data_IF_337828508318
#
_entry.id   IF_337828508318
#
_cell.length_a   1.000
_cell.length_b   1.000
_cell.length_c   1.000
_cell.angle_alpha   90.00
_cell.angle_beta   90.00
_cell.angle_gamma   90.00
#
_symmetry.space_group_name_H-M   'P 1'
#
loop_
_entity.id
_entity.type
_entity.pdbx_description
1 polymer ?
#
# COMPACT_ATOMS: atom_id res chain seq x y z
N UNK A 1 -28.66 55.31 -0.12
CA UNK A 1 -27.56 55.31 -0.02
C UNK A 1 -27.74 53.89 0.22
N UNK A 2 -26.78 53.35 -0.15
CA UNK A 2 -26.40 51.76 -0.06
C UNK A 2 -26.11 50.84 1.13
N UNK A 3 -26.75 50.67 2.00
CA UNK A 3 -26.23 49.91 3.12
C UNK A 3 -24.92 49.27 2.83
N UNK A 4 -23.37 49.79 3.12
CA UNK A 4 -22.85 48.94 3.71
C UNK A 4 -22.69 48.30 4.53
N UNK A 5 -23.08 46.84 4.67
CA UNK A 5 -23.25 45.83 5.69
C UNK A 5 -21.99 45.25 5.65
N UNK A 6 -21.30 45.05 6.93
CA UNK A 6 -20.21 44.13 7.35
C UNK A 6 -20.20 42.73 6.91
N UNK A 7 -19.72 42.14 6.38
CA UNK A 7 -19.81 40.37 5.90
C UNK A 7 -19.92 39.89 7.61
N UNK A 8 -20.41 38.61 7.48
CA UNK A 8 -20.93 38.10 8.71
C UNK A 8 -19.68 37.39 9.32
N UNK A 9 -18.71 37.54 8.60
CA UNK A 9 -17.25 37.01 8.70
C UNK A 9 -16.37 37.60 9.87
N UNK A 10 -16.59 38.63 9.89
CA UNK A 10 -15.82 40.09 10.28
C UNK A 10 -14.04 40.26 9.91
N UNK A 11 -13.17 41.25 9.99
CA UNK A 11 -12.29 41.65 9.36
C UNK A 11 -10.81 40.62 9.70
N UNK A 12 -11.32 39.22 10.29
CA UNK A 12 -10.63 38.51 10.68
C UNK A 12 -8.82 38.03 9.45
N UNK A 13 -9.79 38.32 8.57
CA UNK A 13 -8.92 37.97 7.20
C UNK A 13 -8.09 39.32 6.58
N UNK A 14 -7.44 40.25 7.19
CA UNK A 14 -6.66 41.15 6.64
C UNK A 14 -6.67 41.56 5.57
N UNK A 15 -7.36 41.50 4.65
CA UNK A 15 -7.71 41.14 3.21
C UNK A 15 -8.73 42.10 2.87
N UNK A 16 -8.60 43.45 2.17
CA UNK A 16 -9.80 44.34 1.95
C UNK A 16 -10.82 44.35 0.71
N UNK A 17 -10.68 42.41 0.30
CA UNK A 17 -11.63 42.33 -0.35
C UNK A 17 -12.75 41.21 -0.21
N UNK A 18 -13.49 42.07 -0.47
CA UNK A 18 -15.05 41.88 0.23
C UNK A 18 -15.84 40.33 -0.23
N UNK A 19 -15.38 40.33 -1.94
CA UNK A 19 -15.58 38.69 -2.59
C UNK A 19 -14.88 37.91 -2.40
N UNK A 20 -14.41 37.47 -1.44
CA UNK A 20 -13.07 36.06 -1.46
C UNK A 20 -13.83 35.12 -1.18
N UNK A 21 -15.16 35.12 -0.66
CA UNK A 21 -16.09 34.03 -0.14
C UNK A 21 -16.82 33.73 -1.39
N UNK A 22 -17.02 34.41 -2.53
CA UNK A 22 -17.69 33.94 -3.89
C UNK A 22 -16.15 33.92 -5.27
N UNK A 23 -15.12 33.94 -4.74
CA UNK A 23 -14.08 33.82 -5.53
C UNK A 23 -14.07 34.98 -6.60
N UNK A 24 -14.39 36.38 -6.28
CA UNK A 24 -14.38 37.55 -6.68
C UNK A 24 -15.42 37.56 -7.98
N UNK A 25 -16.45 36.46 -8.00
CA UNK A 25 -17.93 36.96 -9.19
C UNK A 25 -18.75 36.60 -7.89
N UNK A 26 -19.81 37.70 -7.26
CA UNK A 26 -20.93 37.88 -6.82
C UNK A 26 -21.96 37.81 -7.42
N UNK A 27 -21.63 37.76 -8.97
CA UNK A 27 -22.83 37.98 -9.77
C UNK A 27 -23.35 35.95 -10.12
N UNK A 28 -22.33 35.88 -10.60
CA UNK A 28 -22.38 33.96 -10.63
C UNK A 28 -22.97 33.02 -9.64
N UNK A 29 -22.03 33.66 -8.51
CA UNK A 29 -22.17 32.61 -7.01
C UNK A 29 -22.52 33.54 -6.10
N UNK A 30 -23.32 32.75 -5.30
CA UNK A 30 -23.39 33.21 -4.01
C UNK A 30 -23.61 31.88 -2.72
N UNK A 31 -22.99 32.37 -1.99
CA UNK A 31 -22.98 31.47 -0.55
C UNK A 31 -23.44 31.51 0.52
N UNK A 32 -24.85 31.24 1.14
CA UNK A 32 -25.64 31.95 1.65
C UNK A 32 -25.27 31.18 3.19
N UNK A 33 -24.63 29.78 3.24
CA UNK A 33 -24.63 29.17 4.37
C UNK A 33 -23.09 29.60 5.15
N UNK A 34 -22.08 29.84 4.12
CA UNK A 34 -20.42 29.71 4.34
C UNK A 34 -19.84 28.44 4.69
N UNK A 35 -20.81 27.59 4.24
CA UNK A 35 -20.55 26.30 4.36
C UNK A 35 -19.82 25.30 3.29
N UNK A 36 -20.09 26.05 1.85
CA UNK A 36 -19.86 25.72 0.65
C UNK A 36 -18.54 25.41 0.53
N UNK A 37 -17.17 25.94 0.94
CA UNK A 37 -16.22 25.31 0.84
C UNK A 37 -16.08 24.03 2.01
N UNK A 38 -16.08 24.22 3.16
CA UNK A 38 -16.71 22.63 4.14
C UNK A 38 -17.26 21.51 2.84
N UNK A 39 -18.44 21.61 2.49
CA UNK A 39 -18.62 21.17 1.55
C UNK A 39 -17.66 19.92 0.24
N UNK A 40 -17.03 20.87 -0.23
CA UNK A 40 -16.45 20.61 -1.52
C UNK A 40 -14.78 20.02 -0.61
N UNK A 41 -14.70 20.77 0.47
CA UNK A 41 -13.08 20.08 1.91
C UNK A 41 -13.35 18.94 1.64
N UNK A 42 -14.40 18.44 2.63
CA UNK A 42 -14.81 16.92 2.90
C UNK A 42 -15.23 16.38 1.67
N UNK A 43 -15.80 16.55 0.75
CA UNK A 43 -16.20 15.69 -0.53
C UNK A 43 -14.73 15.41 -0.95
N UNK A 44 -13.69 16.45 -1.46
CA UNK A 44 -12.62 15.74 -1.64
C UNK A 44 -11.55 15.03 -0.84
N UNK A 45 -11.76 15.39 0.85
CA UNK A 45 -10.94 14.50 1.47
C UNK A 45 -11.63 12.64 1.41
N UNK A 46 -13.28 12.70 1.58
CA UNK A 46 -13.74 11.26 1.18
C UNK A 46 -13.62 10.64 0.01
N UNK A 47 -13.35 11.33 -1.35
CA UNK A 47 -12.75 10.97 -2.46
C UNK A 47 -11.61 10.35 -2.47
N UNK A 48 -10.30 11.69 -1.87
CA UNK A 48 -9.14 11.15 -1.81
C UNK A 48 -9.00 9.44 -1.12
N UNK A 49 -9.61 9.59 0.02
CA UNK A 49 -9.72 8.54 0.85
C UNK A 49 -10.32 7.01 0.18
N UNK A 50 -11.02 7.08 -0.63
CA UNK A 50 -11.76 6.02 -1.44
C UNK A 50 -10.74 5.57 -3.07
N UNK A 51 -9.81 6.40 -3.12
CA UNK A 51 -8.97 6.93 -3.91
C UNK A 51 -7.59 6.09 -3.71
N UNK A 52 -7.14 6.47 -2.25
CA UNK A 52 -5.86 5.59 -1.53
C UNK A 52 -6.82 4.25 -1.20
N UNK A 53 -7.88 4.01 -0.81
CA UNK A 53 -7.68 2.43 -0.64
C UNK A 53 -8.19 1.76 -1.85
N UNK A 54 -8.58 2.32 -2.85
CA UNK A 54 -8.50 1.29 -3.96
C UNK A 54 -7.31 0.93 -4.37
N UNK A 55 -6.47 2.39 -4.59
CA UNK A 55 -4.95 1.80 -5.28
C UNK A 55 -4.08 1.18 -4.24
N UNK A 56 -4.17 1.23 -2.43
CA UNK A 56 -3.87 0.18 -2.16
C UNK A 56 -3.60 -1.07 -2.16
N UNK A 57 -4.88 -1.87 -3.25
CA UNK A 57 -4.82 -3.23 -3.66
C UNK A 57 -3.85 -3.47 -5.21
N UNK A 58 -3.49 -2.66 -5.32
CA UNK A 58 -2.32 -2.16 -6.37
C UNK A 58 -0.49 -2.16 -5.98
N UNK A 59 -0.20 -2.03 -4.64
CA UNK A 59 0.94 -1.86 -4.45
C UNK A 59 1.48 -3.04 -4.31
N UNK A 60 2.48 -3.59 -4.37
CA UNK A 60 3.63 -4.71 -4.40
C UNK A 60 4.00 -5.57 -3.08
N UNK A 61 3.47 -6.30 -2.58
CA UNK A 61 4.27 -6.70 -1.12
C UNK A 61 5.20 -6.44 -0.86
N UNK A 62 5.94 -6.39 0.20
CA UNK A 62 6.88 -5.90 0.38
C UNK A 62 8.18 -7.26 0.80
N UNK A 63 9.53 -7.78 0.37
CA UNK A 63 9.89 -8.71 0.85
C UNK A 63 10.21 -8.60 2.16
N UNK A 64 10.35 -9.93 3.04
CA UNK A 64 10.86 -9.62 4.12
C UNK A 64 12.04 -10.27 4.19
N UNK A 65 13.14 -9.74 4.85
CA UNK A 65 14.25 -9.99 5.83
C UNK A 65 14.33 -11.66 6.66
N UNK A 66 13.29 -12.23 6.86
CA UNK A 66 12.95 -13.31 7.40
C UNK A 66 13.39 -13.62 8.92
N UNK A 67 13.22 -14.76 9.41
CA UNK A 67 13.34 -15.71 10.67
C UNK A 67 14.12 -17.04 10.34
N UNK A 68 14.96 -16.94 11.62
CA UNK A 68 15.75 -18.17 11.63
C UNK A 68 15.67 -18.82 12.82
N UNK A 69 15.92 -19.61 13.12
CA UNK A 69 15.90 -20.59 14.62
C UNK A 69 15.12 -20.97 15.34
N UNK A 70 15.00 -21.39 16.63
CA UNK A 70 13.49 -21.19 17.34
C UNK A 70 12.81 -22.74 16.68
N UNK A 71 10.89 -22.38 17.52
CA UNK A 71 10.67 -23.67 17.30
C UNK A 71 10.27 -23.45 15.31
N UNK A 72 10.21 -24.79 15.18
CA UNK A 72 10.35 -24.74 13.47
C UNK A 72 11.78 -24.45 12.39
N UNK A 73 12.31 -24.35 12.86
CA UNK A 73 14.05 -24.30 12.50
C UNK A 73 13.81 -25.45 11.11
N UNK A 74 14.38 -24.86 10.21
CA UNK A 74 14.78 -26.03 9.38
C UNK A 74 13.70 -26.73 8.61
N UNK A 75 12.04 -26.63 9.22
CA UNK A 75 10.95 -27.46 9.15
C UNK A 75 10.05 -26.59 7.90
N UNK A 76 9.40 -27.72 7.07
CA UNK A 76 8.77 -27.21 6.18
C UNK A 76 7.21 -26.32 6.80
N UNK A 77 6.93 -25.54 5.76
CA UNK A 77 5.89 -25.04 5.98
C UNK A 77 4.24 -25.53 6.16
N UNK A 78 3.62 -25.31 6.94
CA UNK A 78 2.46 -26.29 7.35
C UNK A 78 1.32 -25.42 6.39
N UNK A 79 0.67 -26.54 5.62
CA UNK A 79 -0.66 -26.02 4.58
C UNK A 79 -1.49 -24.54 4.90
N UNK A 80 -2.05 -24.58 6.42
CA UNK A 80 -2.48 -23.33 6.82
C UNK A 80 -1.48 -21.85 6.67
N UNK A 81 -0.58 -22.73 7.14
CA UNK A 81 0.70 -21.15 6.87
C UNK A 81 0.62 -20.77 5.59
N UNK A 82 1.10 -21.67 4.53
CA UNK A 82 1.36 -21.56 3.32
C UNK A 82 -0.11 -20.66 2.92
N UNK A 83 -1.26 -20.98 3.22
CA UNK A 83 -2.49 -19.63 2.57
C UNK A 83 -2.32 -19.11 3.26
N UNK A 84 -2.36 -18.71 4.52
CA UNK A 84 -2.03 -17.47 5.83
C UNK A 84 -1.26 -16.47 4.85
N UNK A 85 0.22 -17.23 4.00
CA UNK A 85 1.19 -15.55 3.22
C UNK A 85 0.61 -15.57 2.51
N UNK A 86 -0.11 -16.40 1.16
CA UNK A 86 -0.45 -16.13 0.13
C UNK A 86 -1.64 -15.35 -0.09
N UNK A 87 -2.97 -15.10 1.13
CA UNK A 87 -3.71 -14.48 1.71
C UNK A 87 -2.98 -13.09 1.78
N UNK A 88 -1.84 -12.83 2.73
CA UNK A 88 -1.16 -11.87 3.01
C UNK A 88 -0.50 -10.69 1.51
N UNK A 89 -0.10 -11.89 1.27
CA UNK A 89 0.65 -11.37 -0.39
C UNK A 89 0.28 -11.07 -1.05
N UNK A 90 -1.04 -10.98 -0.62
CA UNK A 90 -2.46 -10.95 -2.21
C UNK A 90 -2.24 -11.47 -3.43
N UNK A 91 -1.72 -12.73 -3.02
CA UNK A 91 -1.69 -13.61 -4.46
C UNK A 91 -0.59 -12.89 -5.26
N UNK A 92 0.54 -12.16 -4.43
CA UNK A 92 1.27 -11.83 -5.71
C UNK A 92 2.69 -11.88 -4.94
N UNK A 93 3.71 -11.98 -6.23
CA UNK A 93 5.23 -12.26 -5.46
C UNK A 93 5.81 -11.09 -5.17
N UNK A 94 6.46 -11.23 -4.23
CA UNK A 94 7.45 -9.95 -3.28
C UNK A 94 8.22 -9.27 -3.76
N UNK A 95 8.70 -10.28 -4.80
CA UNK A 95 10.22 -9.82 -5.12
C UNK A 95 9.69 -8.99 -6.81
N UNK A 96 8.78 -9.75 -7.99
CA UNK A 96 8.57 -9.33 -9.44
C UNK A 96 7.14 -8.44 -9.26
N UNK A 97 6.53 -8.80 -8.46
CA UNK A 97 4.72 -8.07 -8.21
C UNK A 97 3.87 -9.28 -9.35
N UNK A 98 4.19 -10.05 -9.61
CA UNK A 98 3.28 -10.67 -10.57
C UNK A 98 2.12 -11.66 -9.62
N UNK A 99 0.88 -11.26 -10.23
CA UNK A 99 0.21 -12.69 -9.75
C UNK A 99 0.35 -13.79 -9.83
N UNK A 100 0.49 -14.46 -8.73
CA UNK A 100 0.97 -15.83 -8.66
C UNK A 100 -0.04 -16.48 -8.46
N UNK A 101 -0.29 -18.02 -9.20
CA UNK A 101 -1.31 -19.07 -9.23
C UNK A 101 -1.29 -19.97 -8.79
N UNK A 102 -2.40 -20.78 -8.17
CA UNK A 102 -1.65 -21.89 -7.00
C UNK A 102 -2.16 -23.14 -8.35
N UNK A 103 -1.19 -24.34 -8.15
CA UNK A 103 -0.32 -25.02 -8.90
C UNK A 103 0.42 -25.15 -9.69
N UNK A 104 0.82 -26.23 -9.86
CA UNK A 104 2.33 -26.37 -10.43
C UNK A 104 2.59 -25.56 -12.24
N UNK A 105 3.68 -25.91 -12.64
CA UNK A 105 4.15 -25.97 -13.89
C UNK A 105 4.41 -24.39 -15.34
N UNK A 106 3.45 -23.48 -13.77
CA UNK A 106 4.17 -22.17 -14.83
C UNK A 106 5.07 -21.06 -14.34
N UNK A 107 5.95 -20.53 -15.07
CA UNK A 107 6.58 -19.63 -14.65
C UNK A 107 6.10 -18.37 -13.47
N UNK A 108 4.98 -18.11 -13.12
CA UNK A 108 3.93 -17.69 -11.86
C UNK A 108 3.42 -18.70 -10.88
N UNK A 109 3.78 -19.55 -10.98
CA UNK A 109 3.27 -20.66 -10.04
C UNK A 109 3.57 -20.28 -8.86
N UNK A 110 2.48 -20.30 -7.81
CA UNK A 110 2.71 -19.52 -6.53
C UNK A 110 3.98 -20.62 -5.42
N UNK A 111 5.02 -20.05 -5.23
CA UNK A 111 6.02 -21.27 -4.19
C UNK A 111 5.74 -19.98 -3.46
N UNK A 112 6.07 -20.88 -1.76
CA UNK A 112 6.10 -20.41 -0.48
C UNK A 112 7.76 -20.61 -0.16
N UNK A 113 8.52 -18.95 -0.04
CA UNK A 113 9.89 -19.62 -0.20
C UNK A 113 10.26 -19.01 1.39
N UNK A 114 11.50 -19.51 2.00
CA UNK A 114 11.56 -19.32 3.01
C UNK A 114 12.54 -17.59 2.77
N UNK A 115 12.38 -17.05 3.39
CA UNK A 115 12.53 -15.86 3.77
C UNK A 115 14.33 -15.61 3.53
N UNK A 116 14.75 -16.24 4.96
CA UNK A 116 15.77 -16.85 5.62
C UNK A 116 15.76 -18.50 5.14
N UNK A 117 16.85 -18.87 4.52
CA UNK A 117 16.43 -20.24 4.22
C UNK A 117 16.81 -21.25 4.78
N UNK A 118 16.12 -22.57 4.78
CA UNK A 118 15.66 -23.75 5.60
C UNK A 118 17.07 -24.23 5.39
N UNK A 119 18.10 -24.18 4.70
CA UNK A 119 19.50 -24.66 4.40
C UNK A 119 20.50 -23.75 5.40
N UNK A 120 20.08 -22.86 5.62
CA UNK A 120 20.77 -21.78 6.79
C UNK A 120 20.10 -21.90 8.29
N UNK A 121 18.89 -22.49 8.60
CA UNK A 121 18.19 -22.27 9.90
C UNK A 121 17.16 -21.74 10.09
N UNK A 122 16.71 -21.56 8.53
CA UNK A 122 15.52 -20.56 8.47
C UNK A 122 14.14 -21.11 9.25
N UNK A 123 13.23 -20.61 10.15
CA UNK A 123 12.23 -21.12 10.38
C UNK A 123 10.58 -21.32 9.68
N UNK A 124 10.08 -22.06 9.85
CA UNK A 124 8.43 -22.39 9.21
C UNK A 124 7.48 -21.29 9.65
N UNK A 125 7.85 -20.42 10.17
CA UNK A 125 6.69 -18.95 11.20
C UNK A 125 6.07 -17.64 9.67
N UNK A 126 5.38 -17.57 9.79
CA UNK A 126 4.59 -16.50 8.96
C UNK A 126 5.48 -15.69 8.26
N UNK A 127 6.49 -14.96 9.75
CA UNK A 127 7.49 -13.84 9.40
C UNK A 127 8.53 -14.48 8.64
N UNK A 128 8.97 -15.79 8.30
CA UNK A 128 9.92 -16.11 7.78
C UNK A 128 9.14 -17.28 6.07
N UNK A 129 8.08 -16.73 5.62
CA UNK A 129 7.30 -17.44 4.66
C UNK A 129 6.63 -15.99 3.77
N UNK A 130 7.28 -16.24 2.43
CA UNK A 130 6.93 -15.33 1.43
C UNK A 130 6.43 -15.85 0.15
N UNK A 131 5.45 -15.18 -0.61
CA UNK A 131 5.03 -15.77 -1.45
C UNK A 131 5.67 -15.17 -3.07
N UNK A 132 5.50 -16.10 -3.36
CA UNK A 132 7.07 -16.16 -4.55
C UNK A 132 6.31 -16.78 -5.88
N UNK A 133 6.67 -16.37 -7.18
CA UNK A 133 6.35 -16.67 -8.35
C UNK A 133 7.87 -17.88 -8.30
N UNK A 134 7.46 -19.45 -9.12
CA UNK A 134 8.53 -20.11 -9.18
C UNK A 134 10.05 -19.25 -9.68
N UNK A 135 9.89 -18.72 -10.79
CA UNK A 135 10.60 -17.57 -11.25
C UNK A 135 12.03 -17.35 -10.33
N UNK A 136 11.36 -16.62 -9.81
CA UNK A 136 11.93 -15.81 -8.90
C UNK A 136 12.61 -16.56 -7.65
N UNK A 137 11.48 -17.38 -7.29
CA UNK A 137 12.30 -18.40 -6.17
C UNK A 137 13.65 -19.18 -6.45
N UNK A 138 13.34 -19.67 -7.67
CA UNK A 138 14.19 -20.42 -8.33
C UNK A 138 15.93 -19.48 -8.55
N UNK A 139 15.61 -18.17 -9.12
CA UNK A 139 17.10 -17.51 -8.94
C UNK A 139 17.23 -17.41 -7.80
N UNK A 140 16.68 -16.68 -6.70
CA UNK A 140 17.05 -16.75 -5.13
C UNK A 140 17.53 -17.59 -4.44
N UNK A 141 17.12 -19.11 -4.78
CA UNK A 141 17.84 -20.75 -4.43
C UNK A 141 18.20 -20.29 -2.80
N UNK A 142 19.40 -20.77 -2.57
CA UNK A 142 19.83 -20.75 -1.02
C UNK A 142 20.22 -18.87 -0.25
N UNK A 143 19.99 -18.08 -1.13
CA UNK A 143 20.21 -16.89 -1.06
C UNK A 143 19.46 -15.87 0.79
N UNK A 144 19.95 -15.88 1.22
CA UNK A 144 18.12 -14.38 2.42
C UNK A 144 17.58 -13.71 1.32
N UNK A 145 16.60 -13.15 1.67
CA UNK A 145 16.20 -12.26 0.79
C UNK A 145 17.08 -10.74 0.57
N UNK A 146 17.80 -10.28 1.66
CA UNK A 146 18.46 -9.61 1.61
C UNK A 146 19.75 -9.77 0.78
N UNK A 147 20.26 -11.07 0.76
CA UNK A 147 21.41 -11.20 -0.26
C UNK A 147 20.85 -11.32 -1.64
N UNK A 148 19.43 -11.39 -2.00
CA UNK A 148 18.67 -11.89 -2.88
C UNK A 148 18.41 -10.31 -3.56
N UNK A 149 18.03 -9.64 -2.88
CA UNK A 149 18.18 -8.05 -3.13
C UNK A 149 19.17 -7.43 -3.37
N UNK A 150 19.95 -7.55 -2.91
CA UNK A 150 21.46 -6.97 -2.91
C UNK A 150 22.24 -7.73 -4.30
N UNK A 151 22.07 -9.04 -4.75
CA UNK A 151 22.34 -9.60 -5.94
C UNK A 151 21.12 -9.33 -6.97
N UNK A 152 20.28 -8.85 -7.01
CA UNK A 152 19.38 -7.95 -7.98
C UNK A 152 19.86 -6.42 -8.27
N UNK A 153 20.24 -6.06 -7.32
CA UNK A 153 20.81 -4.45 -7.43
C UNK A 153 22.17 -4.50 -7.86
N UNK A 154 22.93 -5.17 -8.48
CA UNK A 154 24.46 -5.66 -8.44
C UNK A 154 24.38 -6.35 -10.16
N UNK A 155 22.98 -6.65 -10.73
CA UNK A 155 23.01 -7.11 -12.11
C UNK A 155 22.39 -6.39 -13.00
#
# INVERSE_FOLDING_TARGET
>A
ERFLGEDPIGFEGWDYNFYRYVANNPIAYRDPTGEFWVWVARGAWIAGKWIVKKVRVWVKPKPRKGEYGGPGAKKPFKPKTKDKIRDRDKNKCVFCGKKTKKGGGSSNSSEIDHAFPKSRGGNNSCNNGQNTCRTCNRQKGNKTTDEYLEWLRNR
#
